data_IF_185703276273
#
_entry.id   IF_185703276273
#
_cell.length_a   1.000
_cell.length_b   1.000
_cell.length_c   1.000
_cell.angle_alpha   90.00
_cell.angle_beta   90.00
_cell.angle_gamma   90.00
#
_symmetry.space_group_name_H-M   'P 1'
#
loop_
_entity.id
_entity.type
_entity.pdbx_description
1 polymer ?
#
# COMPACT_ATOMS: atom_id res chain seq x y z
N UNK A 1 -11.35 -16.43 -58.82
CA UNK A 1 -12.22 -16.76 -57.33
C UNK A 1 -12.35 -18.19 -57.31
N UNK A 2 -11.56 -17.76 -55.68
CA UNK A 2 -11.26 -18.78 -55.12
C UNK A 2 -12.59 -20.20 -54.85
N UNK A 3 -12.36 -21.40 -54.91
CA UNK A 3 -13.51 -22.41 -55.39
C UNK A 3 -14.07 -22.79 -53.78
N UNK A 4 -15.15 -21.49 -53.57
CA UNK A 4 -16.09 -22.13 -52.35
C UNK A 4 -16.74 -23.53 -52.54
N UNK A 5 -16.91 -24.10 -51.08
CA UNK A 5 -17.29 -25.14 -51.23
C UNK A 5 -19.05 -25.31 -52.02
N UNK A 6 -19.70 -24.70 -51.97
CA UNK A 6 -20.69 -24.66 -53.03
C UNK A 6 -20.13 -24.60 -54.11
N UNK A 7 -19.32 -23.55 -55.01
CA UNK A 7 -18.72 -23.85 -56.19
C UNK A 7 -18.33 -25.69 -56.44
N UNK A 8 -17.89 -26.12 -55.56
CA UNK A 8 -16.66 -27.51 -55.37
C UNK A 8 -18.41 -28.27 -55.41
N UNK A 9 -19.42 -28.05 -55.08
CA UNK A 9 -20.92 -28.84 -54.98
C UNK A 9 -21.03 -28.56 -56.05
N UNK A 10 -21.43 -27.73 -56.71
CA UNK A 10 -22.20 -26.86 -57.82
C UNK A 10 -21.28 -27.56 -59.22
N UNK A 11 -20.14 -27.88 -59.23
CA UNK A 11 -19.47 -28.39 -60.48
C UNK A 11 -19.54 -29.96 -59.95
N UNK A 12 -19.47 -30.79 -58.68
CA UNK A 12 -20.50 -31.87 -58.84
C UNK A 12 -21.54 -32.37 -59.55
N UNK A 13 -22.36 -31.02 -59.59
CA UNK A 13 -23.58 -31.96 -59.83
C UNK A 13 -23.20 -31.41 -61.21
N UNK A 14 -23.22 -30.59 -62.34
CA UNK A 14 -22.61 -30.37 -63.40
C UNK A 14 -22.26 -31.46 -64.09
N UNK A 15 -21.10 -32.35 -63.25
CA UNK A 15 -20.42 -33.51 -63.69
C UNK A 15 -21.22 -34.05 -64.29
N UNK A 16 -22.12 -34.49 -62.83
CA UNK A 16 -23.02 -36.21 -63.00
C UNK A 16 -24.40 -35.10 -64.11
N UNK A 17 -25.19 -34.53 -63.97
CA UNK A 17 -25.56 -33.40 -65.57
C UNK A 17 -24.62 -33.72 -66.66
N UNK A 18 -23.68 -33.24 -66.84
CA UNK A 18 -22.95 -33.95 -68.16
C UNK A 18 -22.48 -35.26 -68.19
N UNK A 19 -22.28 -36.15 -67.44
CA UNK A 19 -22.34 -37.48 -67.89
C UNK A 19 -23.20 -38.62 -68.04
N UNK A 20 -24.21 -37.77 -67.60
CA UNK A 20 -25.75 -38.57 -68.05
C UNK A 20 -26.17 -38.01 -69.37
N UNK A 21 -25.52 -37.00 -69.84
CA UNK A 21 -25.73 -36.44 -71.01
C UNK A 21 -25.36 -37.07 -71.93
N UNK A 22 -23.82 -37.30 -72.21
CA UNK A 22 -22.42 -37.61 -72.42
C UNK A 22 -23.15 -39.37 -72.64
N UNK A 23 -23.44 -39.96 -72.11
CA UNK A 23 -23.19 -41.65 -72.09
C UNK A 23 -24.78 -41.23 -72.55
N UNK A 24 -25.91 -40.81 -72.40
CA UNK A 24 -27.10 -41.25 -72.80
C UNK A 24 -26.91 -40.70 -74.67
N UNK A 25 -26.55 -39.40 -74.57
CA UNK A 25 -26.62 -38.97 -76.13
C UNK A 25 -25.79 -39.83 -77.44
N UNK A 26 -24.28 -40.25 -76.43
CA UNK A 26 -23.07 -40.59 -76.96
C UNK A 26 -23.58 -42.17 -77.68
N UNK A 27 -23.99 -42.75 -76.38
CA UNK A 27 -24.45 -43.79 -76.78
C UNK A 27 -25.92 -44.43 -77.60
N UNK A 28 -26.89 -43.34 -77.69
CA UNK A 28 -27.78 -43.45 -79.01
C UNK A 28 -26.71 -43.39 -80.42
N UNK A 29 -26.16 -42.57 -80.40
CA UNK A 29 -25.35 -42.00 -81.70
C UNK A 29 -24.48 -43.40 -82.22
N UNK A 30 -23.42 -44.17 -81.23
CA UNK A 30 -22.68 -45.62 -81.63
C UNK A 30 -23.31 -46.61 -81.38
N UNK A 31 -24.94 -46.56 -80.63
CA UNK A 31 -25.34 -48.16 -80.83
C UNK A 31 -26.99 -47.84 -80.79
N UNK A 32 -27.81 -47.63 -81.90
CA UNK A 32 -28.93 -47.62 -81.68
C UNK A 32 -30.27 -48.06 -81.66
N UNK A 33 -29.66 -49.05 -81.34
CA UNK A 33 -30.05 -50.64 -81.34
C UNK A 33 -30.34 -51.51 -79.92
N UNK A 34 -29.98 -50.63 -79.07
CA UNK A 34 -30.03 -51.29 -77.73
C UNK A 34 -30.81 -50.77 -77.12
N UNK A 35 -32.20 -52.21 -76.31
CA UNK A 35 -33.24 -51.07 -75.59
C UNK A 35 -32.74 -50.84 -74.37
N UNK A 36 -31.76 -51.22 -73.59
CA UNK A 36 -31.56 -50.97 -72.60
C UNK A 36 -30.20 -49.11 -72.29
N UNK A 37 -30.12 -48.62 -73.01
CA UNK A 37 -29.41 -47.20 -73.45
C UNK A 37 -29.82 -46.46 -72.21
N UNK A 38 -30.66 -46.18 -71.19
CA UNK A 38 -31.50 -44.90 -70.81
C UNK A 38 -30.60 -45.99 -69.28
N UNK A 39 -31.31 -46.96 -69.09
CA UNK A 39 -30.96 -47.91 -67.68
C UNK A 39 -29.36 -47.37 -67.84
N UNK A 40 -28.66 -47.56 -68.65
CA UNK A 40 -26.84 -47.31 -68.72
C UNK A 40 -26.93 -46.18 -68.32
N UNK A 41 -27.13 -45.23 -68.66
CA UNK A 41 -26.63 -43.69 -68.29
C UNK A 41 -27.43 -43.42 -67.12
N UNK A 42 -28.57 -44.11 -66.42
CA UNK A 42 -28.93 -43.28 -65.64
C UNK A 42 -28.11 -44.38 -64.79
N UNK A 43 -27.48 -45.67 -64.36
CA UNK A 43 -26.49 -46.38 -63.72
C UNK A 43 -25.47 -45.47 -63.50
N UNK A 44 -24.93 -45.43 -64.40
CA UNK A 44 -23.36 -44.11 -64.31
C UNK A 44 -23.56 -43.27 -63.64
N UNK A 45 -24.97 -42.55 -63.74
CA UNK A 45 -25.01 -40.74 -63.13
C UNK A 45 -25.07 -41.06 -61.46
N UNK A 46 -25.81 -42.20 -61.26
CA UNK A 46 -25.59 -42.76 -59.84
C UNK A 46 -24.50 -42.94 -59.23
N UNK A 47 -23.42 -44.24 -60.40
CA UNK A 47 -22.18 -44.27 -59.55
C UNK A 47 -20.99 -43.26 -59.73
N UNK A 48 -21.39 -42.19 -60.45
CA UNK A 48 -20.70 -40.85 -60.54
C UNK A 48 -20.99 -40.14 -59.24
N UNK A 49 -22.52 -39.65 -58.71
CA UNK A 49 -23.10 -39.50 -58.06
C UNK A 49 -22.77 -39.61 -56.96
N UNK A 50 -22.80 -40.84 -56.21
CA UNK A 50 -22.75 -41.54 -54.90
C UNK A 50 -20.83 -41.75 -55.09
N UNK A 51 -19.97 -41.91 -55.65
CA UNK A 51 -18.33 -41.28 -56.18
C UNK A 51 -17.97 -40.12 -55.01
N UNK A 52 -18.92 -39.00 -56.26
CA UNK A 52 -18.28 -37.78 -55.31
C UNK A 52 -18.94 -36.79 -54.21
N UNK A 53 -20.15 -37.76 -54.00
CA UNK A 53 -20.50 -37.39 -52.42
C UNK A 53 -19.88 -38.64 -51.49
N UNK A 54 -19.34 -39.57 -51.57
CA UNK A 54 -18.49 -39.92 -51.21
C UNK A 54 -17.31 -39.48 -50.71
N UNK A 55 -16.49 -39.09 -51.72
CA UNK A 55 -15.11 -38.07 -51.39
C UNK A 55 -15.79 -37.02 -50.55
N UNK A 56 -16.04 -36.08 -51.21
CA UNK A 56 -16.82 -34.96 -50.21
C UNK A 56 -17.06 -34.95 -49.59
N UNK A 57 -18.06 -35.45 -48.81
CA UNK A 57 -18.87 -36.40 -47.42
C UNK A 57 -17.47 -36.73 -46.63
N UNK A 58 -16.24 -37.33 -47.13
CA UNK A 58 -15.25 -37.95 -46.52
C UNK A 58 -14.34 -36.92 -45.97
N UNK A 59 -13.78 -35.48 -47.14
CA UNK A 59 -13.00 -34.58 -46.60
C UNK A 59 -14.34 -33.88 -45.35
N UNK A 60 -15.21 -33.49 -45.86
CA UNK A 60 -15.65 -32.55 -44.53
C UNK A 60 -15.87 -33.27 -43.71
N UNK A 61 -16.52 -34.32 -43.51
CA UNK A 61 -16.53 -34.70 -41.82
C UNK A 61 -15.27 -34.92 -41.12
N UNK A 62 -13.73 -35.00 -42.07
CA UNK A 62 -12.32 -35.12 -41.60
C UNK A 62 -11.48 -33.88 -41.20
N UNK A 63 -12.07 -32.99 -41.93
CA UNK A 63 -11.91 -31.26 -41.29
C UNK A 63 -12.69 -31.31 -40.18
N UNK A 64 -13.80 -31.47 -40.18
CA UNK A 64 -15.18 -30.62 -39.28
C UNK A 64 -14.42 -31.47 -38.27
N UNK A 65 -14.13 -33.02 -38.30
CA UNK A 65 -13.54 -33.94 -37.10
C UNK A 65 -12.52 -33.46 -36.37
N UNK A 66 -11.67 -32.85 -37.02
CA UNK A 66 -10.09 -32.31 -36.95
C UNK A 66 -10.26 -30.96 -35.47
N UNK A 67 -11.65 -30.57 -36.39
CA UNK A 67 -12.00 -29.12 -35.30
C UNK A 67 -12.73 -29.38 -34.34
N UNK A 68 -13.64 -30.43 -34.48
CA UNK A 68 -13.96 -31.18 -33.14
C UNK A 68 -13.60 -31.63 -32.17
N UNK A 69 -11.96 -32.25 -32.45
CA UNK A 69 -11.35 -32.88 -31.54
C UNK A 69 -10.11 -31.84 -31.08
N UNK A 70 -9.79 -31.01 -31.62
CA UNK A 70 -8.91 -29.81 -31.08
C UNK A 70 -9.97 -28.71 -30.71
N UNK A 71 -11.12 -28.89 -30.60
CA UNK A 71 -12.10 -27.78 -29.37
C UNK A 71 -12.50 -28.67 -28.18
N UNK A 72 -12.12 -30.13 -28.30
CA UNK A 72 -12.14 -30.67 -27.20
C UNK A 72 -10.99 -30.23 -26.00
N UNK A 73 -10.08 -30.60 -27.00
CA UNK A 73 -8.39 -30.28 -26.28
C UNK A 73 -8.23 -28.92 -26.23
N UNK A 74 -9.11 -28.34 -26.77
CA UNK A 74 -9.36 -26.92 -26.01
C UNK A 74 -9.65 -26.32 -24.76
N UNK A 75 -10.86 -27.02 -24.86
CA UNK A 75 -11.77 -27.21 -23.91
C UNK A 75 -11.21 -27.89 -22.05
N UNK A 76 -10.61 -28.68 -22.77
CA UNK A 76 -9.26 -29.04 -21.41
C UNK A 76 -8.76 -28.41 -20.85
N UNK A 77 -8.60 -27.52 -21.67
CA UNK A 77 -7.54 -26.21 -21.22
C UNK A 77 -6.14 -25.79 -21.59
N UNK A 78 -6.19 -27.37 -23.14
CA UNK A 78 -4.58 -27.56 -23.71
C UNK A 78 -4.56 -26.24 -25.04
N UNK A 79 -4.12 -25.36 -24.80
CA UNK A 79 -4.08 -24.31 -25.80
C UNK A 79 -2.68 -24.33 -26.70
N UNK A 80 -2.15 -25.74 -26.74
CA UNK A 80 -0.57 -25.85 -27.25
C UNK A 80 -1.16 -26.51 -28.51
N UNK A 81 -2.52 -26.92 -29.14
CA UNK A 81 -3.09 -27.25 -30.27
C UNK A 81 -3.13 -26.33 -31.44
N UNK A 82 -2.98 -26.36 -32.84
CA UNK A 82 -3.56 -25.65 -33.41
C UNK A 82 -3.76 -26.90 -34.74
N UNK A 83 -4.89 -26.46 -35.70
CA UNK A 83 -5.78 -27.01 -36.59
C UNK A 83 -4.53 -26.35 -38.05
N UNK A 84 -4.21 -28.01 -38.52
CA UNK A 84 -4.00 -27.02 -40.14
C UNK A 84 -5.04 -26.66 -41.20
N UNK A 85 -4.16 -25.86 -41.74
CA UNK A 85 -5.27 -25.43 -42.89
C UNK A 85 -5.16 -26.18 -43.80
N UNK A 86 -5.80 -26.97 -44.67
CA UNK A 86 -5.70 -27.55 -45.75
C UNK A 86 -6.29 -27.42 -47.00
N UNK A 87 -7.64 -26.30 -46.97
CA UNK A 87 -8.12 -25.72 -47.71
C UNK A 87 -8.65 -23.87 -48.29
N UNK A 88 -8.35 -23.85 -49.43
CA UNK A 88 -8.29 -22.25 -49.71
C UNK A 88 -10.06 -21.99 -49.17
N UNK A 89 -11.29 -22.95 -48.61
CA UNK A 89 -12.88 -22.54 -48.89
C UNK A 89 -13.03 -22.06 -47.36
N UNK A 90 -14.33 -22.29 -46.86
CA UNK A 90 -14.89 -22.09 -45.79
C UNK A 90 -14.62 -23.18 -44.46
N UNK A 91 -14.20 -24.15 -45.31
CA UNK A 91 -13.58 -24.53 -43.97
C UNK A 91 -12.23 -24.09 -43.62
N UNK A 92 -11.38 -24.21 -44.57
CA UNK A 92 -10.01 -23.63 -44.42
C UNK A 92 -10.45 -21.85 -43.46
N UNK A 93 -11.15 -21.65 -43.66
CA UNK A 93 -11.46 -20.02 -43.40
C UNK A 93 -11.68 -20.61 -41.33
N UNK A 94 -12.54 -21.81 -41.70
CA UNK A 94 -13.33 -21.54 -40.09
C UNK A 94 -11.96 -22.49 -39.30
N UNK A 95 -11.13 -23.25 -39.43
CA UNK A 95 -9.74 -23.53 -38.96
C UNK A 95 -9.23 -22.39 -38.97
N UNK A 96 -8.44 -21.24 -39.58
CA UNK A 96 -7.96 -19.88 -39.91
C UNK A 96 -8.37 -19.17 -38.23
N UNK A 97 -9.79 -19.23 -38.34
CA UNK A 97 -10.77 -18.36 -37.67
C UNK A 97 -10.72 -18.97 -35.97
N UNK A 98 -10.53 -20.33 -35.49
CA UNK A 98 -10.03 -21.18 -34.50
C UNK A 98 -8.42 -21.42 -34.43
N UNK A 99 -8.24 -20.99 -34.88
CA UNK A 99 -6.48 -20.86 -34.52
C UNK A 99 -6.18 -19.26 -34.09
N UNK A 100 -7.34 -18.57 -34.39
CA UNK A 100 -6.88 -16.80 -34.10
C UNK A 100 -7.47 -16.74 -32.64
N UNK A 101 -8.70 -17.96 -32.44
CA UNK A 101 -9.41 -17.71 -30.99
C UNK A 101 -8.03 -18.47 -30.18
N UNK A 102 -7.34 -19.57 -30.63
CA UNK A 102 -6.50 -19.97 -29.83
C UNK A 102 -5.90 -19.22 -29.61
N UNK A 103 -4.78 -18.76 -30.60
CA UNK A 103 -3.76 -17.45 -29.93
C UNK A 103 -4.33 -15.87 -29.08
N UNK A 104 -5.76 -15.68 -29.25
CA UNK A 104 -6.24 -14.68 -28.35
C UNK A 104 -6.14 -15.67 -26.74
N UNK A 105 -6.73 -16.70 -27.02
CA UNK A 105 -6.69 -17.01 -25.18
C UNK A 105 -5.49 -17.08 -24.93
N UNK A 106 -4.23 -17.67 -25.63
CA UNK A 106 -3.06 -18.01 -25.40
C UNK A 106 -2.69 -16.46 -24.96
N UNK A 107 -2.59 -15.50 -25.42
CA UNK A 107 -2.42 -13.98 -25.01
C UNK A 107 -2.61 -13.74 -23.73
N UNK A 108 -4.51 -14.09 -23.48
CA UNK A 108 -5.26 -13.91 -22.02
C UNK A 108 -4.58 -14.68 -20.91
N UNK A 109 -3.74 -15.53 -21.56
CA UNK A 109 -3.37 -16.79 -20.03
C UNK A 109 -2.15 -16.23 -19.66
N UNK A 110 -1.20 -15.44 -21.22
CA UNK A 110 -0.11 -14.81 -20.46
C UNK A 110 -0.23 -13.38 -19.51
N UNK A 111 -1.21 -12.79 -19.78
CA UNK A 111 -1.15 -11.80 -19.11
C UNK A 111 -1.87 -12.26 -18.23
N UNK A 112 -2.40 -12.92 -17.49
CA UNK A 112 -3.31 -12.94 -16.49
C UNK A 112 -2.11 -13.56 -15.65
N UNK A 113 -1.47 -14.65 -16.76
CA UNK A 113 0.05 -15.21 -15.45
C UNK A 113 1.14 -13.67 -14.88
N UNK A 114 1.47 -12.61 -15.58
CA UNK A 114 1.95 -11.99 -15.70
C UNK A 114 1.45 -10.94 -14.74
N UNK A 115 0.11 -10.75 -14.67
CA UNK A 115 -0.48 -10.06 -13.79
C UNK A 115 -0.66 -10.51 -12.49
N UNK A 116 -0.44 -11.90 -12.27
CA UNK A 116 -0.53 -12.77 -10.77
C UNK A 116 0.64 -12.40 -10.58
N UNK A 117 1.97 -12.44 -11.05
CA UNK A 117 3.58 -12.74 -11.01
C UNK A 117 3.23 -11.04 -10.38
N UNK A 118 3.13 -9.58 -10.59
CA UNK A 118 3.20 -8.48 -10.09
C UNK A 118 2.59 -8.93 -8.64
N UNK A 119 1.21 -9.34 -8.52
CA UNK A 119 0.64 -9.04 -7.12
C UNK A 119 1.46 -9.95 -6.54
N UNK A 120 1.84 -10.99 -6.51
CA UNK A 120 2.80 -11.77 -5.90
C UNK A 120 3.95 -10.53 -5.15
N UNK A 121 4.89 -9.84 -5.87
CA UNK A 121 5.40 -8.94 -5.84
C UNK A 121 5.11 -8.21 -4.94
N UNK A 122 4.33 -7.59 -5.25
CA UNK A 122 3.59 -6.42 -4.57
C UNK A 122 3.51 -6.35 -2.98
N UNK A 123 2.73 -7.96 -2.64
CA UNK A 123 2.16 -8.32 -1.57
C UNK A 123 3.46 -9.04 -0.41
N UNK A 124 4.53 -9.18 -1.61
CA UNK A 124 6.06 -9.54 -0.61
C UNK A 124 6.76 -8.23 -0.15
N UNK A 125 6.43 -7.06 -1.30
CA UNK A 125 6.88 -5.72 -0.92
C UNK A 125 6.04 -5.36 0.13
N UNK A 126 4.69 -5.34 0.13
CA UNK A 126 4.02 -4.72 1.12
C UNK A 126 4.27 -5.86 2.60
N UNK A 127 4.07 -6.86 2.43
CA UNK A 127 4.77 -8.03 3.84
C UNK A 127 6.37 -7.30 4.25
N UNK A 128 7.06 -6.49 3.84
CA UNK A 128 8.52 -6.35 3.82
C UNK A 128 8.26 -5.06 4.87
N UNK A 129 7.19 -4.23 4.23
CA UNK A 129 6.53 -2.67 4.46
C UNK A 129 6.13 -3.34 5.79
N UNK A 130 5.45 -3.82 5.96
CA UNK A 130 4.61 -3.93 7.49
C UNK A 130 5.49 -4.89 8.52
N UNK A 131 6.63 -5.26 8.20
CA UNK A 131 7.91 -5.91 9.00
C UNK A 131 8.27 -4.48 9.43
N UNK A 132 9.01 -3.23 8.62
CA UNK A 132 9.35 -2.91 8.50
C UNK A 132 8.63 -1.49 9.66
N UNK A 133 7.53 -1.67 9.28
CA UNK A 133 6.33 -0.52 9.95
C UNK A 133 6.29 -0.97 11.46
N UNK A 134 6.15 -2.15 11.74
CA UNK A 134 6.25 -3.01 12.89
C UNK A 134 7.69 -2.46 13.79
N UNK A 135 8.81 -3.07 13.54
CA UNK A 135 9.94 -2.29 13.50
C UNK A 135 9.92 -1.22 14.24
N UNK A 136 9.56 -0.23 13.77
CA UNK A 136 9.40 1.23 14.02
C UNK A 136 8.52 1.69 14.70
N UNK A 137 7.38 0.54 15.08
CA UNK A 137 6.26 0.92 16.32
C UNK A 137 6.91 0.51 17.29
N UNK A 138 7.51 -0.82 17.43
CA UNK A 138 8.56 -1.16 18.84
C UNK A 138 9.91 0.21 19.06
N UNK A 139 10.03 0.72 18.07
CA UNK A 139 11.04 1.94 18.41
C UNK A 139 10.71 3.06 18.96
N UNK A 140 9.25 3.41 18.28
CA UNK A 140 8.35 4.33 19.10
C UNK A 140 7.66 3.93 20.45
N UNK A 141 7.09 3.23 20.87
CA UNK A 141 6.70 2.22 21.81
C UNK A 141 7.71 2.59 23.32
N UNK A 142 9.36 2.14 22.59
CA UNK A 142 10.30 2.36 23.49
C UNK A 142 10.95 3.50 23.73
N UNK A 143 10.35 4.66 22.68
CA UNK A 143 10.63 6.03 23.06
C UNK A 143 10.00 6.78 23.89
N UNK A 144 8.44 6.07 24.04
CA UNK A 144 7.78 6.50 24.63
C UNK A 144 7.95 6.06 25.81
N UNK A 145 8.06 5.14 26.42
CA UNK A 145 8.40 4.62 27.59
C UNK A 145 10.09 5.38 28.12
N UNK A 146 10.92 5.86 27.52
CA UNK A 146 11.97 6.56 27.94
C UNK A 146 11.17 7.85 28.16
N UNK A 147 10.09 8.47 27.36
CA UNK A 147 9.86 9.80 28.01
C UNK A 147 8.76 9.81 28.79
N UNK A 148 8.28 8.56 29.60
CA UNK A 148 7.47 8.50 30.44
C UNK A 148 8.62 8.78 32.00
N UNK A 149 9.42 8.06 32.01
CA UNK A 149 10.45 7.61 32.78
C UNK A 149 11.01 8.89 33.00
N UNK A 150 11.07 9.61 32.03
CA UNK A 150 11.99 11.27 31.86
C UNK A 150 10.77 12.24 32.92
N UNK A 151 9.67 12.25 32.07
CA UNK A 151 8.42 12.75 33.17
C UNK A 151 8.75 12.45 34.67
N UNK A 152 8.53 11.11 34.88
CA UNK A 152 8.48 10.80 35.97
C UNK A 152 9.62 11.33 36.62
N UNK A 153 10.67 11.41 36.74
CA UNK A 153 12.28 12.00 37.02
C UNK A 153 11.84 13.67 37.32
N UNK A 154 11.44 14.22 35.95
CA UNK A 154 11.39 15.86 36.31
C UNK A 154 10.12 16.14 37.36
N UNK A 155 8.98 15.09 37.99
CA UNK A 155 7.79 15.65 38.57
C UNK A 155 8.66 14.81 39.80
N UNK A 156 9.53 14.12 40.40
CA UNK A 156 10.73 13.86 41.48
C UNK A 156 11.52 15.57 41.53
N UNK A 157 11.86 15.66 40.68
CA UNK A 157 12.72 17.16 40.72
C UNK A 157 12.16 18.51 40.82
N UNK A 158 11.08 18.24 40.82
CA UNK A 158 10.20 19.81 40.97
C UNK A 158 9.67 19.52 42.30
N UNK A 159 9.25 18.13 42.85
CA UNK A 159 8.93 18.00 44.21
C UNK A 159 9.82 18.58 45.47
N UNK A 160 11.56 17.84 44.84
CA UNK A 160 12.72 18.44 45.37
C UNK A 160 13.16 19.35 45.50
N UNK A 161 12.79 20.24 44.41
CA UNK A 161 12.72 22.35 44.00
C UNK A 161 11.12 22.49 44.95
N UNK A 162 10.58 22.47 44.77
CA UNK A 162 9.48 22.80 45.92
C UNK A 162 9.88 22.62 47.59
N UNK A 163 10.53 21.78 48.04
CA UNK A 163 10.95 21.56 48.96
C UNK A 163 12.00 22.24 49.98
N UNK A 164 13.14 23.01 48.18
CA UNK A 164 14.01 23.87 48.94
C UNK A 164 13.70 25.02 48.89
N UNK A 165 12.66 25.11 48.33
CA UNK A 165 11.95 26.64 48.05
C UNK A 165 11.30 26.95 49.18
N UNK A 166 11.15 26.28 49.90
CA UNK A 166 9.77 26.02 51.26
C UNK A 166 10.87 26.02 52.30
N UNK A 167 12.40 25.60 52.06
CA UNK A 167 13.10 25.08 53.48
C UNK A 167 13.78 26.77 53.27
N UNK A 168 14.09 27.41 52.31
CA UNK A 168 14.73 29.07 52.09
C UNK A 168 13.45 29.94 52.45
N UNK A 169 11.98 29.85 52.19
CA UNK A 169 11.03 30.50 52.07
C UNK A 169 11.35 31.06 54.30
N UNK A 170 11.53 29.81 54.80
CA UNK A 170 11.58 29.29 56.20
C UNK A 170 13.45 30.35 56.50
N UNK A 171 14.08 29.93 55.86
CA UNK A 171 15.34 30.31 56.57
C UNK A 171 15.32 32.07 56.33
N UNK A 172 14.64 32.62 55.58
CA UNK A 172 14.17 34.59 55.03
C UNK A 172 13.35 35.09 55.95
N UNK A 173 12.17 34.02 56.48
CA UNK A 173 11.83 34.28 57.32
C UNK A 173 12.23 34.44 58.80
N UNK A 174 13.53 33.53 59.37
CA UNK A 174 14.11 33.52 60.27
C UNK A 174 14.80 34.76 60.22
N UNK A 175 15.65 34.70 59.00
CA UNK A 175 16.93 36.34 58.61
C UNK A 175 15.59 37.60 58.85
N UNK A 176 14.49 37.68 58.39
CA UNK A 176 13.75 38.91 58.85
C UNK A 176 13.84 38.87 60.63
N UNK A 177 13.55 38.13 60.98
CA UNK A 177 13.03 38.17 62.45
C UNK A 177 14.18 38.49 63.32
N UNK A 178 15.32 37.71 62.75
CA UNK A 178 17.19 37.98 63.70
C UNK A 178 16.96 39.66 63.22
N UNK A 179 17.32 40.59 62.12
CA UNK A 179 17.06 41.74 61.68
C UNK A 179 16.37 42.42 62.75
N UNK A 180 15.05 42.45 62.74
CA UNK A 180 14.30 42.78 63.78
C UNK A 180 14.91 43.00 65.09
N UNK A 181 14.97 41.52 65.94
CA UNK A 181 15.44 41.62 67.06
C UNK A 181 16.98 42.44 67.02
N UNK A 182 17.17 41.95 66.30
CA UNK A 182 18.52 42.97 65.96
C UNK A 182 18.98 44.58 66.14
N UNK A 183 17.48 44.84 65.50
CA UNK A 183 17.65 46.34 65.54
C UNK A 183 16.95 47.14 66.46
N UNK A 184 15.55 46.23 67.19
CA UNK A 184 15.30 46.63 68.68
C UNK A 184 16.37 46.52 69.78
N UNK A 185 17.55 45.73 69.45
CA UNK A 185 18.74 45.82 70.96
C UNK A 185 19.54 46.79 70.53
N UNK A 186 19.91 47.35 69.07
CA UNK A 186 20.63 48.19 69.00
C UNK A 186 20.01 49.64 69.33
N UNK A 187 18.44 49.83 69.12
CA UNK A 187 17.87 50.80 69.82
C UNK A 187 18.06 51.25 71.09
N UNK A 188 18.15 50.16 71.77
CA UNK A 188 17.62 49.77 73.13
C UNK A 188 19.04 50.34 73.80
N UNK A 189 20.18 49.79 73.55
CA UNK A 189 21.79 49.81 73.28
C UNK A 189 21.95 51.44 73.15
N UNK A 190 21.18 52.31 72.16
CA UNK A 190 21.54 53.39 71.74
C UNK A 190 20.89 54.18 73.10
N UNK A 191 19.35 54.07 72.98
CA UNK A 191 18.66 54.98 74.51
C UNK A 191 19.45 54.60 76.17
N UNK A 192 20.15 53.44 75.80
CA UNK A 192 20.76 53.44 77.07
C UNK A 192 22.31 54.60 76.83
N UNK A 193 23.06 54.17 76.20
CA UNK A 193 23.76 55.03 75.90
C UNK A 193 23.74 56.49 75.57
N UNK A 194 22.52 56.68 75.57
CA UNK A 194 21.87 58.65 75.39
C UNK A 194 21.66 59.04 77.24
N UNK A 195 21.26 58.00 78.01
CA UNK A 195 20.59 58.24 79.14
C UNK A 195 21.86 58.02 80.31
N UNK A 196 22.77 56.94 80.50
CA UNK A 196 24.34 56.86 80.83
C UNK A 196 25.38 58.01 80.77
N UNK A 197 24.97 58.44 78.85
CA UNK A 197 25.73 60.03 78.66
C UNK A 197 25.18 61.27 79.67
N UNK A 198 23.65 61.66 79.24
CA UNK A 198 23.17 62.45 80.57
C UNK A 198 23.79 62.42 81.81
N UNK A 199 23.78 61.34 82.48
CA UNK A 199 24.05 60.55 83.75
C UNK A 199 25.27 61.26 84.02
N UNK A 200 26.15 61.09 83.59
CA UNK A 200 27.88 61.55 83.58
C UNK A 200 27.87 63.32 83.25
N UNK A 201 27.32 63.45 82.43
CA UNK A 201 27.13 64.85 82.04
C UNK A 201 26.70 65.71 83.35
N UNK A 202 25.50 64.91 84.15
CA UNK A 202 24.75 66.07 85.10
C UNK A 202 26.05 65.68 86.42
N UNK A 203 26.82 64.05 86.56
CA UNK A 203 27.53 63.91 87.61
C UNK A 203 28.77 64.84 86.96
N UNK A 204 29.29 65.52 86.25
CA UNK A 204 30.05 66.54 85.60
C UNK A 204 30.05 67.88 85.68
N UNK A 205 28.86 68.03 86.26
CA UNK A 205 28.36 69.47 86.08
C UNK A 205 29.14 70.35 87.82
N UNK A 206 29.51 71.40 88.13
CA UNK A 206 30.34 71.66 88.97
C UNK A 206 30.08 71.58 90.75
N UNK A 207 30.72 70.61 90.93
CA UNK A 207 30.81 70.39 92.02
C UNK A 207 31.82 71.05 92.60
N UNK A 208 31.89 72.30 93.07
CA UNK A 208 32.46 73.58 93.93
C UNK A 208 31.90 74.68 94.03
N UNK A 209 31.30 74.82 95.16
CA UNK A 209 31.60 75.73 96.21
C UNK A 209 30.17 76.16 97.18
N UNK A 210 30.32 75.12 98.31
CA UNK A 210 30.16 75.86 99.93
C UNK A 210 30.94 75.38 101.06
N UNK A 211 31.56 75.68 101.46
CA UNK A 211 31.74 75.74 102.89
C UNK A 211 33.15 76.28 103.61
N UNK A 212 33.46 77.23 104.04
CA UNK A 212 34.56 77.44 105.01
C UNK A 212 35.38 78.59 105.14
N UNK A 213 35.46 79.23 105.88
CA UNK A 213 35.18 79.41 107.34
C UNK A 213 34.95 81.15 107.74
N UNK A 214 34.87 81.49 108.79
CA UNK A 214 34.96 82.71 109.72
C UNK A 214 36.14 82.73 110.37
N UNK A 215 35.84 83.81 111.01
CA UNK A 215 37.13 84.51 112.00
C UNK A 215 38.65 85.35 111.74
N UNK A 216 39.33 86.55 112.17
CA UNK A 216 38.63 87.11 112.82
C UNK A 216 39.50 88.44 113.36
N UNK A 217 38.77 89.44 113.60
CA UNK A 217 39.76 90.84 114.13
C UNK A 217 40.74 91.12 114.37
N UNK A 218 41.25 92.46 115.26
CA UNK A 218 40.57 93.67 115.27
C UNK A 218 41.69 94.58 115.42
N UNK A 219 41.40 96.12 115.44
CA UNK A 219 42.36 97.44 115.93
C UNK A 219 43.06 98.13 115.05
N UNK A 220 43.46 99.34 115.31
CA UNK A 220 42.73 100.76 115.56
C UNK A 220 42.87 102.32 115.03
N UNK A 221 42.87 103.17 115.32
CA UNK A 221 42.77 104.74 114.95
C UNK A 221 44.30 105.08 115.21
N UNK A 222 44.67 106.05 114.66
CA UNK A 222 44.17 107.74 115.39
C UNK A 222 43.56 108.73 114.24
#
# INVERSE_FOLDING_TARGET
MKGSIGNKILLGFLAVIATTAALGGGLAVLLPNIPSRDAISAFSALLVGALLAKVLSARIAREVGALALASKVLSEGDLTKDVAVHSDDELGALAAAFNQMVLSLRSIVREAKATAEKVTASATALSGSAEQMNASTEEIGATVEQIAKGAEHQAELVEKTSKVMREMASAINEIANRAKSAAEAAAEAGYTAQSGGRSAQDRSGPSWTSSRRSRSRPTSWP
#
